data_IF_748729497961
#
_entry.id   IF_748729497961
#
_cell.length_a   1.000
_cell.length_b   1.000
_cell.length_c   1.000
_cell.angle_alpha   90.00
_cell.angle_beta   90.00
_cell.angle_gamma   90.00
#
_symmetry.space_group_name_H-M   'P 1'
#
loop_
_entity.id
_entity.type
_entity.pdbx_description
1 polymer ?
#
# COMPACT_ATOMS: atom_id res chain seq x y z
N UNK A 1 -34.99 9.57 -45.08
CA UNK A 1 -33.78 10.58 -43.92
C UNK A 1 -32.57 10.61 -44.49
N UNK A 2 -32.14 11.95 -44.54
CA UNK A 2 -30.73 11.85 -44.83
C UNK A 2 -29.63 11.62 -43.95
N UNK A 3 -28.19 11.38 -44.38
CA UNK A 3 -27.04 10.75 -43.82
C UNK A 3 -26.99 12.46 -42.70
N UNK A 4 -27.49 13.93 -43.52
CA UNK A 4 -27.37 14.41 -42.56
C UNK A 4 -27.82 14.57 -40.80
N UNK A 5 -29.36 14.13 -41.21
CA UNK A 5 -29.93 13.90 -40.24
C UNK A 5 -29.08 12.97 -38.67
N UNK A 6 -28.75 12.12 -38.95
CA UNK A 6 -27.94 10.77 -38.66
C UNK A 6 -26.92 11.53 -37.94
N UNK A 7 -26.08 12.58 -38.21
CA UNK A 7 -24.55 12.81 -37.68
C UNK A 7 -24.98 14.33 -36.92
N UNK A 8 -26.44 15.03 -37.27
CA UNK A 8 -26.53 15.99 -36.55
C UNK A 8 -27.17 15.36 -34.84
N UNK A 9 -27.65 14.19 -35.03
CA UNK A 9 -28.51 13.36 -33.93
C UNK A 9 -26.89 12.59 -33.01
N UNK A 10 -25.91 12.46 -33.81
CA UNK A 10 -24.70 11.70 -32.69
C UNK A 10 -23.80 12.87 -32.46
N UNK A 11 -23.86 14.39 -32.75
CA UNK A 11 -23.46 15.53 -32.67
C UNK A 11 -23.98 15.66 -31.54
N UNK A 12 -25.25 15.95 -31.12
CA UNK A 12 -25.76 15.94 -30.39
C UNK A 12 -26.24 15.37 -28.52
N UNK A 13 -26.16 14.27 -28.98
CA UNK A 13 -25.92 13.26 -27.59
C UNK A 13 -24.69 13.11 -27.62
N UNK A 14 -23.88 13.67 -28.14
CA UNK A 14 -22.08 13.83 -27.27
C UNK A 14 -21.58 14.94 -26.61
N UNK A 15 -23.15 16.14 -27.16
CA UNK A 15 -22.58 17.36 -26.39
C UNK A 15 -23.37 17.04 -25.38
N UNK A 16 -24.55 16.84 -25.44
CA UNK A 16 -25.38 16.25 -24.29
C UNK A 16 -24.77 15.71 -22.76
N UNK A 17 -24.22 14.86 -23.51
CA UNK A 17 -23.50 13.69 -22.55
C UNK A 17 -22.23 14.70 -21.75
N UNK A 18 -21.17 15.25 -22.54
CA UNK A 18 -20.28 16.03 -22.29
C UNK A 18 -21.04 16.90 -21.09
N UNK A 19 -22.06 17.67 -21.44
CA UNK A 19 -22.89 18.55 -20.65
C UNK A 19 -23.25 18.05 -19.23
N UNK A 20 -23.71 16.41 -19.56
CA UNK A 20 -24.03 16.21 -18.08
C UNK A 20 -23.26 16.00 -16.80
N UNK A 21 -21.98 15.64 -17.86
CA UNK A 21 -20.86 15.48 -16.90
C UNK A 21 -19.86 16.61 -16.06
N UNK A 22 -20.62 17.66 -16.95
CA UNK A 22 -20.26 19.13 -16.44
C UNK A 22 -21.19 19.26 -14.97
N UNK A 23 -22.24 19.20 -15.80
CA UNK A 23 -23.48 19.66 -13.91
C UNK A 23 -23.71 19.12 -13.50
N UNK A 24 -23.09 17.55 -13.17
CA UNK A 24 -23.08 16.04 -12.13
C UNK A 24 -22.23 17.88 -10.81
N UNK A 25 -22.27 18.22 -10.50
CA UNK A 25 -22.06 18.47 -9.09
C UNK A 25 -23.02 17.45 -8.29
N UNK A 26 -22.75 16.62 -8.62
CA UNK A 26 -23.27 15.64 -6.77
C UNK A 26 -23.19 16.62 -5.45
N UNK A 27 -24.68 17.28 -5.56
CA UNK A 27 -24.85 17.14 -4.23
C UNK A 27 -25.15 16.05 -3.05
N UNK A 28 -23.90 15.73 -2.69
CA UNK A 28 -23.88 14.32 -1.99
C UNK A 28 -25.01 14.76 -0.80
N UNK A 29 -26.39 13.89 -0.25
CA UNK A 29 -26.79 14.30 0.50
C UNK A 29 -25.86 14.31 1.74
N UNK A 30 -26.71 15.38 2.81
CA UNK A 30 -25.85 16.06 3.76
C UNK A 30 -25.70 15.11 5.37
N UNK A 31 -25.92 13.24 4.72
CA UNK A 31 -25.35 12.40 5.71
C UNK A 31 -23.58 12.25 6.55
N UNK A 32 -22.74 12.66 4.93
CA UNK A 32 -21.55 12.80 5.58
C UNK A 32 -20.80 13.99 6.41
N UNK A 33 -21.94 14.71 6.68
CA UNK A 33 -20.85 16.03 7.43
C UNK A 33 -21.04 15.44 8.93
N UNK A 34 -20.88 14.49 9.22
CA UNK A 34 -20.37 14.45 11.14
C UNK A 34 -18.97 13.54 11.11
N UNK A 35 -18.79 13.50 9.44
CA UNK A 35 -16.98 13.08 9.83
C UNK A 35 -16.14 14.46 9.46
N UNK A 36 -15.98 14.83 10.39
CA UNK A 36 -14.61 16.08 10.67
C UNK A 36 -13.65 16.12 9.74
N UNK A 37 -14.14 16.75 8.11
CA UNK A 37 -12.56 16.49 7.41
C UNK A 37 -11.07 16.79 8.00
N UNK A 38 -10.60 15.53 8.77
CA UNK A 38 -8.79 16.33 9.58
C UNK A 38 -8.31 16.38 7.96
N UNK A 39 -7.77 17.75 7.83
CA UNK A 39 -7.00 17.88 6.50
C UNK A 39 -6.62 16.97 6.39
N UNK A 40 -6.33 16.45 5.24
CA UNK A 40 -5.02 15.56 4.32
C UNK A 40 -3.59 15.79 4.59
N UNK A 41 -2.63 15.87 5.56
CA UNK A 41 -1.57 16.33 5.67
C UNK A 41 -1.35 16.21 4.34
N UNK A 42 -0.61 17.13 3.83
CA UNK A 42 -0.02 17.21 2.68
C UNK A 42 1.49 17.14 3.10
N UNK A 43 2.64 16.73 1.60
CA UNK A 43 3.91 16.56 2.43
C UNK A 43 4.88 17.67 2.75
N UNK A 44 4.30 18.92 2.74
CA UNK A 44 4.59 19.98 3.19
C UNK A 44 4.47 20.26 4.82
N UNK A 45 2.99 19.74 5.24
CA UNK A 45 2.71 20.07 6.55
C UNK A 45 3.07 18.59 7.42
N UNK A 46 4.03 17.67 6.85
CA UNK A 46 4.63 16.03 7.57
C UNK A 46 5.64 17.28 9.01
N UNK A 47 5.52 16.97 10.23
CA UNK A 47 6.18 17.02 11.03
C UNK A 47 7.64 17.15 10.84
N UNK A 48 8.31 18.05 11.38
CA UNK A 48 9.81 17.65 11.17
C UNK A 48 10.13 16.38 11.28
N UNK A 49 10.10 16.29 12.75
CA UNK A 49 10.07 14.53 13.00
C UNK A 49 9.79 13.52 12.45
N UNK A 50 8.93 13.54 11.33
CA UNK A 50 8.53 12.66 10.61
C UNK A 50 9.05 12.86 9.10
N UNK A 51 9.96 13.57 8.40
CA UNK A 51 10.34 13.74 7.02
C UNK A 51 11.73 13.17 7.24
N UNK A 52 12.47 12.72 8.30
CA UNK A 52 13.57 11.93 8.32
C UNK A 52 13.51 10.27 8.31
N UNK A 53 11.99 10.28 9.03
CA UNK A 53 11.50 8.66 9.00
C UNK A 53 10.98 7.94 7.57
N UNK A 54 12.14 6.85 7.32
CA UNK A 54 11.86 6.21 6.01
C UNK A 54 11.80 4.85 6.63
N UNK A 55 10.96 4.10 5.21
CA UNK A 55 11.26 2.40 5.09
C UNK A 55 11.48 2.51 3.89
N UNK A 56 12.75 2.98 3.60
CA UNK A 56 13.91 2.76 2.19
C UNK A 56 13.25 1.42 1.69
N UNK A 57 13.49 1.82 0.91
CA UNK A 57 12.86 -0.36 0.10
C UNK A 57 14.67 -0.78 -0.22
N UNK A 58 14.76 -1.81 0.05
CA UNK A 58 16.05 -2.18 -0.10
C UNK A 58 15.99 -4.23 -0.89
N UNK A 59 14.96 -4.27 -1.66
CA UNK A 59 14.58 -5.23 -2.25
C UNK A 59 15.99 -6.46 -2.65
N UNK A 60 15.83 -7.41 -2.50
CA UNK A 60 17.01 -8.33 -2.62
C UNK A 60 18.44 -8.30 -1.73
N UNK A 61 18.22 -7.61 -1.04
CA UNK A 61 19.27 -7.40 0.37
C UNK A 61 18.79 -8.14 1.45
N UNK A 62 19.65 -9.29 2.07
CA UNK A 62 19.88 -10.15 3.27
C UNK A 62 19.60 -9.54 4.34
N UNK A 63 18.74 -9.91 5.48
CA UNK A 63 18.48 -9.13 6.55
C UNK A 63 19.93 -10.24 7.59
N UNK A 64 20.64 -9.67 8.85
CA UNK A 64 21.49 -9.92 9.77
C UNK A 64 20.85 -10.99 10.18
N UNK A 65 20.51 -12.71 9.80
CA UNK A 65 20.16 -13.57 10.32
C UNK A 65 21.39 -14.25 11.87
N UNK A 66 22.21 -13.86 11.67
CA UNK A 66 22.81 -13.81 12.81
C UNK A 66 22.78 -12.88 14.01
N UNK A 67 21.71 -12.11 13.92
CA UNK A 67 21.00 -11.11 15.16
C UNK A 67 20.56 -12.12 15.97
N UNK A 68 21.10 -11.97 17.35
CA UNK A 68 20.85 -12.24 18.55
C UNK A 68 19.32 -11.72 19.53
N UNK A 69 18.42 -12.21 19.04
CA UNK A 69 17.12 -11.58 19.79
C UNK A 69 16.72 -11.95 20.85
N UNK A 70 15.84 -11.90 22.14
CA UNK A 70 14.98 -12.54 23.21
C UNK A 70 13.88 -12.56 22.14
N UNK A 71 13.42 -13.75 22.34
CA UNK A 71 11.54 -14.42 22.00
C UNK A 71 10.77 -13.83 23.50
N UNK A 72 9.65 -14.08 22.59
CA UNK A 72 8.54 -13.62 24.24
C UNK A 72 8.80 -14.85 25.31
N UNK A 73 9.72 -15.97 25.37
CA UNK A 73 9.81 -16.50 26.34
C UNK A 73 10.91 -16.07 27.21
N UNK A 74 11.69 -15.17 26.61
CA UNK A 74 13.15 -15.04 27.04
C UNK A 74 13.75 -15.49 26.75
N UNK A 75 14.20 -16.46 25.49
CA UNK A 75 15.47 -17.19 25.30
C UNK A 75 15.80 -16.05 24.20
N UNK A 76 17.17 -16.64 24.37
CA UNK A 76 18.19 -15.83 23.44
C UNK A 76 18.43 -16.51 22.19
N UNK A 77 17.94 -16.16 21.01
CA UNK A 77 17.50 -16.71 19.78
C UNK A 77 18.42 -16.00 18.93
N UNK A 78 19.11 -16.74 17.43
CA UNK A 78 19.31 -15.68 16.37
C UNK A 78 17.87 -15.56 15.55
N UNK A 79 17.91 -14.16 14.84
CA UNK A 79 16.89 -13.98 13.88
C UNK A 79 16.57 -15.07 12.83
N UNK A 80 17.61 -15.99 11.95
CA UNK A 80 17.82 -16.81 11.56
C UNK A 80 17.29 -18.02 12.20
N UNK A 81 16.67 -18.06 13.30
CA UNK A 81 15.67 -19.39 14.03
C UNK A 81 14.60 -19.52 12.93
N UNK A 82 14.32 -18.42 12.79
CA UNK A 82 12.57 -18.28 12.02
C UNK A 82 12.54 -18.21 10.59
N UNK A 83 13.98 -18.53 9.88
CA UNK A 83 14.49 -18.50 8.38
C UNK A 83 14.45 -20.34 7.73
N UNK A 84 15.03 -20.23 6.85
CA UNK A 84 15.98 -21.57 6.63
C UNK A 84 14.62 -22.54 6.19
N UNK A 85 12.68 -22.57 6.33
CA UNK A 85 12.32 -23.51 6.47
C UNK A 85 11.14 -23.72 5.78
N UNK A 86 11.94 -22.97 3.95
CA UNK A 86 11.17 -23.16 3.12
C UNK A 86 9.71 -22.19 2.75
N UNK A 87 9.38 -21.32 4.17
CA UNK A 87 8.59 -20.69 4.46
C UNK A 87 8.78 -19.36 4.22
N UNK A 88 8.52 -18.08 3.72
CA UNK A 88 8.06 -16.95 3.37
C UNK A 88 8.09 -15.94 5.16
N UNK A 89 8.71 -15.19 5.56
CA UNK A 89 8.83 -15.04 6.59
C UNK A 89 7.65 -13.27 6.68
N UNK A 90 6.64 -12.83 7.11
CA UNK A 90 6.19 -11.36 7.22
C UNK A 90 7.11 -10.71 8.44
N UNK A 91 7.55 -9.74 7.87
CA UNK A 91 8.05 -9.29 9.58
C UNK A 91 7.77 -7.88 9.45
N UNK A 92 7.62 -7.23 10.53
CA UNK A 92 7.47 -5.57 11.23
C UNK A 92 8.12 -5.34 12.20
N UNK A 93 8.41 -3.96 11.99
CA UNK A 93 8.48 -3.64 13.57
C UNK A 93 7.72 -2.70 13.73
N UNK A 94 7.25 -2.99 15.75
CA UNK A 94 6.53 -2.42 15.74
C UNK A 94 7.14 -2.25 17.87
N UNK A 95 6.73 -1.80 18.56
CA UNK A 95 6.74 -1.57 20.31
C UNK A 95 5.63 -1.88 20.99
N UNK A 96 5.43 -2.93 21.55
CA UNK A 96 4.43 -3.48 22.21
C UNK A 96 3.42 -3.00 22.83
N UNK A 97 4.46 -1.41 23.88
CA UNK A 97 3.03 -0.67 24.52
C UNK A 97 2.91 0.89 23.79
N UNK A 98 3.16 0.77 22.55
CA UNK A 98 2.49 1.66 21.69
C UNK A 98 0.96 1.33 21.81
N UNK A 99 0.47 3.01 22.00
CA UNK A 99 -1.22 3.28 22.45
C UNK A 99 -2.09 3.11 20.77
N UNK A 100 -1.25 2.35 19.98
CA UNK A 100 -2.37 3.27 18.50
C UNK A 100 -1.51 2.54 17.53
N UNK A 101 -0.21 2.95 16.59
CA UNK A 101 -0.19 2.88 15.59
C UNK A 101 -0.03 1.20 15.68
N UNK A 102 1.21 0.66 16.14
CA UNK A 102 1.53 -0.48 16.12
C UNK A 102 0.25 -1.59 16.24
N UNK A 103 -0.71 -1.07 17.27
CA UNK A 103 -2.01 -2.01 17.17
C UNK A 103 -2.43 -2.13 15.95
N UNK A 104 -3.11 -0.95 15.05
CA UNK A 104 -3.42 -0.68 14.13
C UNK A 104 -2.63 -1.84 12.89
N UNK A 105 -1.09 -1.68 12.92
CA UNK A 105 -0.32 -2.29 11.60
C UNK A 105 -0.42 -4.07 12.36
N UNK A 106 -0.82 -4.41 13.11
CA UNK A 106 -1.09 -5.77 13.72
C UNK A 106 -2.92 -6.27 13.40
N UNK A 107 -3.70 -5.07 13.61
CA UNK A 107 -4.91 -5.36 13.44
C UNK A 107 -4.78 -5.65 11.69
N UNK A 108 -4.04 -4.66 11.16
CA UNK A 108 -4.20 -5.29 9.74
C UNK A 108 -4.11 -6.17 8.86
N UNK A 109 -2.55 -6.47 9.51
CA UNK A 109 -2.11 -7.57 9.44
C UNK A 109 -3.19 -8.74 9.51
N UNK A 110 -3.89 -9.17 10.07
CA UNK A 110 -4.20 -9.76 10.91
C UNK A 110 -5.66 -10.06 9.97
N UNK A 111 -6.30 -8.75 9.76
CA UNK A 111 -7.73 -9.00 8.71
C UNK A 111 -7.35 -9.16 7.22
N UNK A 112 -5.70 -8.86 6.85
CA UNK A 112 -5.91 -9.68 5.92
C UNK A 112 -5.60 -11.25 5.74
N UNK A 113 -4.64 -11.36 6.76
CA UNK A 113 -4.52 -13.11 7.04
C UNK A 113 -5.76 -13.71 6.92
N UNK A 114 -6.70 -12.97 7.25
CA UNK A 114 -8.06 -13.90 7.95
C UNK A 114 -8.76 -14.10 6.34
N UNK A 115 -8.73 -12.93 5.63
CA UNK A 115 -8.88 -13.44 3.94
C UNK A 115 -8.08 -14.33 3.14
N UNK A 116 -7.16 -14.90 3.92
CA UNK A 116 -6.40 -16.04 3.14
C UNK A 116 -6.49 -17.30 3.28
N UNK A 117 -6.51 -18.32 2.80
CA UNK A 117 -6.54 -19.62 2.92
C UNK A 117 -5.01 -20.64 3.11
N UNK A 118 -4.38 -19.06 3.88
CA UNK A 118 -2.75 -19.67 4.13
C UNK A 118 -2.69 -19.15 5.65
N UNK A 119 -1.88 -20.50 6.51
CA UNK A 119 -2.03 -20.67 7.86
C UNK A 119 -0.68 -20.32 8.29
N UNK A 120 -0.75 -19.20 9.25
CA UNK A 120 0.65 -18.96 10.36
C UNK A 120 1.75 -20.54 10.48
N UNK A 121 2.70 -20.23 10.53
CA UNK A 121 3.42 -21.44 11.25
C UNK A 121 3.11 -22.81 10.15
N UNK A 122 2.35 -22.57 8.85
CA UNK A 122 2.22 -24.01 8.13
C UNK A 122 3.11 -23.21 6.49
N UNK A 123 2.02 -22.09 5.96
CA UNK A 123 2.49 -21.25 5.04
C UNK A 123 3.62 -20.42 4.87
N UNK A 124 4.05 -19.83 6.08
CA UNK A 124 4.58 -18.49 6.21
C UNK A 124 4.36 -17.81 8.15
N UNK A 125 5.90 -17.67 8.54
CA UNK A 125 6.15 -17.02 9.82
C UNK A 125 5.76 -15.43 10.22
N UNK A 126 5.03 -14.83 10.98
CA UNK A 126 5.01 -13.52 11.09
C UNK A 126 6.11 -13.51 12.25
N UNK A 127 7.12 -12.42 12.15
CA UNK A 127 7.96 -12.00 12.99
C UNK A 127 7.89 -10.15 13.21
N UNK A 128 7.52 -10.47 14.50
CA UNK A 128 7.58 -8.81 15.34
C UNK A 128 8.49 -8.38 15.97
N UNK A 129 9.56 -7.17 15.29
CA UNK A 129 10.86 -7.36 16.16
C UNK A 129 9.75 -5.78 16.58
N UNK A 130 10.10 -5.72 18.18
CA UNK A 130 10.55 -4.50 18.60
C UNK A 130 11.48 -3.94 18.72
N UNK A 131 11.12 -2.18 18.56
CA UNK A 131 12.25 -1.71 18.54
C UNK A 131 12.47 -0.35 19.72
N UNK A 132 11.43 -0.82 21.26
CA UNK A 132 12.02 -0.31 22.31
C UNK A 132 12.57 -0.76 22.64
N UNK A 133 13.70 -0.38 23.13
CA UNK A 133 14.60 -0.74 23.80
C UNK A 133 13.98 -1.21 25.40
N UNK A 134 12.95 -0.67 26.12
CA UNK A 134 12.29 -0.80 27.40
C UNK A 134 11.77 -1.64 27.23
N UNK A 135 10.57 -2.37 26.17
CA UNK A 135 9.88 -3.56 26.04
C UNK A 135 10.67 -4.62 26.25
N UNK A 136 10.01 -5.73 27.29
CA UNK A 136 10.37 -6.71 27.52
C UNK A 136 9.95 -8.23 27.15
N UNK A 137 10.81 -9.66 26.93
CA UNK A 137 9.68 -10.79 26.75
C UNK A 137 8.34 -10.65 27.78
N UNK A 138 8.08 -10.27 28.88
CA UNK A 138 6.90 -10.10 29.11
C UNK A 138 5.87 -9.61 28.61
N UNK A 139 6.50 -7.87 28.06
CA UNK A 139 5.39 -7.39 27.16
C UNK A 139 5.42 -8.32 25.91
N UNK A 140 5.78 -8.58 25.58
CA UNK A 140 6.24 -9.79 24.29
C UNK A 140 4.76 -10.81 24.47
N UNK A 141 4.71 -11.30 25.29
CA UNK A 141 3.82 -12.60 25.48
C UNK A 141 2.65 -12.23 26.01
N UNK A 142 2.84 -10.55 26.58
CA UNK A 142 1.74 -10.61 26.68
C UNK A 142 0.46 -9.44 25.52
N UNK A 143 1.49 -8.94 24.96
CA UNK A 143 1.19 -8.85 23.65
C UNK A 143 0.44 -9.69 22.64
N UNK A 144 1.37 -10.87 22.37
CA UNK A 144 0.83 -11.78 21.74
C UNK A 144 -0.36 -12.56 21.98
N UNK A 145 -0.41 -13.17 23.14
CA UNK A 145 -1.26 -13.59 24.21
C UNK A 145 -3.06 -12.60 23.44
N UNK A 146 -3.30 -11.27 24.09
CA UNK A 146 -3.84 -10.42 23.86
C UNK A 146 -4.15 -10.12 22.77
N UNK A 147 -3.51 -9.95 21.47
CA UNK A 147 -3.76 -10.28 19.95
C UNK A 147 -4.02 -11.46 19.48
N UNK A 148 -3.72 -12.26 19.69
CA UNK A 148 -3.82 -14.07 18.97
C UNK A 148 -5.51 -14.31 19.73
N UNK A 149 -5.46 -13.88 20.99
CA UNK A 149 -6.75 -14.09 21.62
C UNK A 149 -8.32 -13.37 21.00
N UNK A 150 -7.76 -11.77 20.27
CA UNK A 150 -9.01 -11.47 19.57
C UNK A 150 -9.33 -12.14 18.33
N UNK A 151 -7.99 -12.25 17.62
CA UNK A 151 -7.67 -12.34 16.04
C UNK A 151 -7.33 -13.49 15.32
N UNK A 152 -6.96 -14.33 16.18
CA UNK A 152 -6.79 -15.75 15.70
C UNK A 152 -7.06 -16.86 16.25
N UNK A 153 -7.46 -18.29 15.40
CA UNK A 153 -7.78 -19.19 15.99
C UNK A 153 -6.70 -20.00 16.77
N UNK A 154 -6.75 -20.76 17.82
CA UNK A 154 -5.02 -21.17 18.35
C UNK A 154 -4.31 -22.17 17.83
N UNK A 155 -4.55 -22.34 16.41
CA UNK A 155 -4.11 -23.43 15.86
C UNK A 155 -2.78 -22.46 15.06
N UNK A 156 -3.20 -21.17 15.46
CA UNK A 156 -2.10 -20.24 14.43
C UNK A 156 -1.12 -19.74 14.66
N UNK A 157 -1.24 -19.37 16.68
CA UNK A 157 -0.63 -18.63 17.31
C UNK A 157 0.78 -19.52 16.78
N UNK A 158 1.70 -20.26 16.53
CA UNK A 158 2.43 -21.15 16.65
C UNK A 158 3.51 -20.52 15.54
N UNK A 159 2.81 -19.81 14.56
CA UNK A 159 3.58 -19.40 13.12
C UNK A 159 3.91 -17.45 13.73
N UNK A 160 3.37 -17.17 15.23
CA UNK A 160 3.88 -15.44 15.42
C UNK A 160 4.97 -15.79 16.24
N UNK A 161 5.71 -14.64 16.13
CA UNK A 161 7.02 -14.46 17.09
C UNK A 161 7.47 -12.95 17.43
N UNK A 162 7.11 -12.78 18.51
CA UNK A 162 6.93 -11.20 18.82
C UNK A 162 8.85 -11.34 19.90
N UNK A 163 9.70 -10.61 19.00
CA UNK A 163 10.74 -10.70 19.64
C UNK A 163 11.35 -9.15 19.92
N UNK A 164 12.14 -9.02 21.20
CA UNK A 164 13.18 -8.19 21.69
C UNK A 164 14.23 -8.17 21.48
N UNK A 165 14.73 -6.93 21.98
CA UNK A 165 16.69 -6.67 21.68
C UNK A 165 16.73 -5.94 22.62
N UNK A 166 18.40 -5.94 22.68
CA UNK A 166 19.32 -4.55 22.78
C UNK A 166 18.89 -3.32 21.47
N UNK A 167 19.22 -2.41 22.39
CA UNK A 167 19.29 -1.00 20.94
C UNK A 167 19.89 -1.26 19.84
N UNK A 168 21.38 -1.59 19.70
CA UNK A 168 22.29 -1.89 19.01
C UNK A 168 21.71 -2.92 17.98
N UNK A 169 21.54 -4.10 18.48
CA UNK A 169 21.11 -5.40 17.31
C UNK A 169 20.11 -5.09 16.69
N UNK A 170 18.61 -4.26 17.62
CA UNK A 170 17.33 -4.17 17.02
C UNK A 170 17.65 -3.05 15.86
N UNK A 171 18.48 -2.31 15.71
CA UNK A 171 19.06 -0.88 14.80
C UNK A 171 19.71 -1.29 13.97
N UNK A 172 20.53 -2.39 13.76
CA UNK A 172 21.13 -2.89 13.23
C UNK A 172 20.03 -3.99 12.09
N UNK A 173 18.93 -4.84 12.70
CA UNK A 173 18.13 -5.11 11.71
C UNK A 173 17.04 -4.55 11.09
N UNK A 174 16.69 -3.20 12.20
CA UNK A 174 16.19 -2.15 11.37
C UNK A 174 16.40 -1.36 10.08
N UNK A 175 17.35 -1.22 10.22
CA UNK A 175 18.41 -0.49 9.46
C UNK A 175 18.72 -1.55 7.90
N UNK A 176 19.10 -2.38 8.33
CA UNK A 176 19.37 -3.65 6.80
C UNK A 176 17.59 -3.59 6.53
N UNK A 177 16.66 -3.94 6.85
CA UNK A 177 15.38 -3.93 6.38
C UNK A 177 15.16 -2.41 6.09
N UNK A 178 15.74 -1.14 5.72
CA UNK A 178 15.32 0.14 5.52
C UNK A 178 14.35 0.90 6.48
N UNK A 179 14.44 0.03 7.71
CA UNK A 179 13.40 0.96 8.84
C UNK A 179 14.20 2.11 9.65
N UNK A 180 13.75 3.15 10.10
CA UNK A 180 14.29 4.31 10.83
C UNK A 180 13.47 4.70 12.17
N UNK A 181 13.69 4.87 12.83
CA UNK A 181 12.87 5.27 13.75
C UNK A 181 13.56 6.08 14.73
N UNK A 182 12.44 7.42 15.27
CA UNK A 182 13.79 8.34 16.42
C UNK A 182 12.25 8.17 17.27
N UNK A 183 12.75 8.75 18.71
CA UNK A 183 12.05 8.92 19.90
C UNK A 183 12.29 10.60 19.92
N UNK A 184 11.18 10.80 20.03
CA UNK A 184 10.26 12.26 20.07
C UNK A 184 10.15 12.56 21.51
N UNK A 185 10.76 13.66 21.80
CA UNK A 185 11.12 14.00 23.46
C UNK A 185 9.68 15.14 23.90
N UNK A 186 8.89 15.40 22.93
CA UNK A 186 7.62 16.59 22.74
C UNK A 186 6.23 15.33 22.94
N UNK A 187 6.41 14.54 22.38
CA UNK A 187 5.56 13.50 22.44
C UNK A 187 5.54 11.98 23.28
N UNK A 188 6.49 11.84 24.03
CA UNK A 188 7.18 11.15 24.49
C UNK A 188 6.94 9.50 23.58
N UNK A 189 6.95 9.62 22.43
CA UNK A 189 6.64 8.43 21.23
C UNK A 189 8.20 8.30 20.83
N UNK A 190 7.80 7.16 19.75
CA UNK A 190 8.60 7.01 18.93
C UNK A 190 7.88 7.46 17.44
N UNK A 191 8.65 8.51 17.12
CA UNK A 191 8.31 8.54 15.51
C UNK A 191 9.05 7.34 14.43
N UNK A 192 8.04 7.07 13.88
CA UNK A 192 8.58 5.69 12.66
C UNK A 192 7.29 5.99 11.80
N UNK A 193 7.56 5.33 10.59
CA UNK A 193 6.46 4.83 9.86
C UNK A 193 6.13 3.41 9.94
N UNK A 194 4.88 3.47 9.34
CA UNK A 194 3.50 2.09 9.56
C UNK A 194 4.11 1.35 8.27
N UNK A 195 4.20 -0.36 8.39
CA UNK A 195 4.12 -1.19 7.47
C UNK A 195 4.68 -2.56 7.64
N UNK A 196 4.62 -3.43 6.75
CA UNK A 196 5.77 -4.87 7.12
C UNK A 196 6.25 -5.12 5.72
N UNK A 197 7.29 -6.05 5.70
CA UNK A 197 8.03 -6.76 4.56
C UNK A 197 7.35 -8.41 4.74
N UNK A 198 7.53 -8.67 3.12
CA UNK A 198 7.91 -10.09 3.26
C UNK A 198 9.40 -10.23 2.87
N UNK A 199 9.87 -11.43 3.37
CA UNK A 199 10.83 -11.93 3.00
C UNK A 199 11.29 -13.03 3.04
N UNK A 200 12.04 -13.58 1.96
CA UNK A 200 12.45 -14.78 1.47
C UNK A 200 13.21 -15.63 2.46
N UNK A 201 12.48 -17.59 2.36
CA UNK A 201 13.05 -18.12 3.54
C UNK A 201 14.86 -18.11 3.44
N UNK A 202 15.39 -17.51 2.49
CA UNK A 202 16.94 -17.24 2.60
C UNK A 202 16.79 -15.79 3.11
N UNK A 203 15.98 -15.03 3.72
CA UNK A 203 16.06 -13.91 4.61
C UNK A 203 16.39 -12.54 3.50
N UNK A 204 16.00 -12.29 2.10
CA UNK A 204 16.17 -11.49 1.50
C UNK A 204 14.75 -10.72 1.16
N UNK A 205 15.13 -9.31 1.29
CA UNK A 205 13.94 -8.40 0.92
C UNK A 205 13.15 -8.47 -0.02
N UNK A 206 11.53 -9.17 0.05
CA UNK A 206 10.89 -9.25 -1.41
C UNK A 206 10.05 -8.53 -1.46
N UNK A 207 9.35 -7.88 -0.88
CA UNK A 207 8.31 -6.91 -0.94
C UNK A 207 7.88 -6.58 0.38
N UNK A 208 7.78 -4.75 0.13
CA UNK A 208 7.19 -3.87 0.94
C UNK A 208 5.89 -3.92 1.08
N UNK A 209 4.81 -3.32 2.10
CA UNK A 209 3.64 -2.85 2.30
C UNK A 209 3.74 -1.49 3.45
N UNK A 210 3.34 -0.54 3.00
CA UNK A 210 3.47 0.60 3.30
C UNK A 210 1.95 1.26 4.01
N UNK A 211 1.26 1.61 5.66
CA UNK A 211 0.60 1.62 5.99
C UNK A 211 0.58 0.94 6.85
N UNK A 212 -1.06 0.61 7.49
CA UNK A 212 -1.79 0.00 8.15
C UNK A 212 -3.02 -0.87 7.30
N UNK A 213 -3.15 -0.92 6.49
CA UNK A 213 -4.29 -1.85 5.81
C UNK A 213 -3.19 -2.09 4.37
N UNK A 214 -3.71 -3.64 4.44
CA UNK A 214 -3.04 -4.51 3.26
C UNK A 214 -3.74 -5.40 2.60
N UNK A 215 -3.87 -4.91 0.99
CA UNK A 215 -5.01 -5.91 0.62
C UNK A 215 -4.69 -7.59 0.46
N UNK A 216 -5.30 -8.07 0.65
CA UNK A 216 -5.05 -9.68 0.81
C UNK A 216 -4.36 -10.51 -0.43
N UNK A 217 -5.26 -10.31 -1.74
CA UNK A 217 -4.51 -10.28 -2.79
C UNK A 217 -2.99 -10.03 -3.00
N UNK A 218 -2.63 -9.26 -2.86
CA UNK A 218 -1.48 -8.69 -2.63
C UNK A 218 -0.08 -9.10 -1.56
N UNK A 219 -0.79 -9.25 -0.43
CA UNK A 219 -0.49 -10.09 0.21
C UNK A 219 -0.01 -11.86 0.29
N UNK A 220 -0.97 -12.20 -0.46
CA UNK A 220 -1.07 -13.33 -0.69
C UNK A 220 0.09 -13.87 -1.78
N UNK A 221 0.32 -12.80 -2.73
CA UNK A 221 0.92 -12.74 -4.00
C UNK A 221 2.48 -12.66 -3.47
N UNK A 222 2.42 -11.80 -2.58
CA UNK A 222 4.39 -11.58 -1.94
C UNK A 222 4.48 -13.08 -1.57
N UNK A 223 3.66 -13.81 -1.04
CA UNK A 223 3.64 -14.68 -0.14
C UNK A 223 4.24 -16.20 -1.03
N UNK A 224 3.49 -16.03 -2.03
CA UNK A 224 3.63 -17.15 -3.04
C UNK A 224 5.06 -16.94 -3.57
N UNK A 225 5.01 -15.72 -4.04
CA UNK A 225 6.75 -15.57 -5.11
C UNK A 225 7.75 -15.34 -3.48
N UNK A 226 7.72 -15.25 -2.87
CA UNK A 226 8.78 -14.98 -1.78
C UNK A 226 8.89 -16.40 -1.28
N UNK A 227 8.15 -17.20 -1.33
CA UNK A 227 8.35 -18.66 -1.11
C UNK A 227 8.71 -19.46 -2.38
N UNK A 228 9.29 -18.71 -3.10
CA UNK A 228 9.76 -19.83 -4.40
C UNK A 228 10.97 -18.80 -4.93
N UNK A 229 11.56 -17.74 -3.34
CA UNK A 229 12.83 -17.17 -3.55
C UNK A 229 12.48 -15.54 -4.81
N UNK A 230 11.45 -15.61 -5.27
CA UNK A 230 11.63 -14.52 -6.31
C UNK A 230 11.38 -13.17 -5.23
N UNK A 231 12.03 -11.81 -5.59
CA UNK A 231 12.08 -10.53 -4.88
C UNK A 231 11.16 -9.71 -5.75
N UNK A 232 10.54 -8.92 -5.55
CA UNK A 232 9.83 -7.86 -5.89
C UNK A 232 10.45 -7.65 -7.14
N UNK A 233 9.86 -6.79 -8.44
CA UNK A 233 10.25 -6.32 -9.44
C UNK A 233 10.38 -4.65 -9.15
N UNK A 234 10.97 -3.65 -9.15
CA UNK A 234 11.20 -2.42 -9.78
C UNK A 234 10.49 -1.98 -10.59
N UNK A 235 9.45 -2.87 -11.37
CA UNK A 235 8.85 -2.66 -12.39
C UNK A 235 7.31 -2.38 -11.90
N UNK A 236 7.27 -2.88 -10.55
CA UNK A 236 6.04 -3.19 -9.53
C UNK A 236 5.83 -1.35 -9.20
N UNK A 237 6.99 -1.26 -8.62
CA UNK A 237 7.47 0.12 -8.20
C UNK A 237 6.80 1.31 -9.13
N UNK A 238 7.38 1.11 -10.60
CA UNK A 238 6.92 1.92 -11.94
C UNK A 238 5.24 1.81 -12.00
N UNK A 239 4.65 0.71 -11.82
CA UNK A 239 3.33 0.51 -12.31
C UNK A 239 2.62 0.96 -10.55
N UNK A 240 2.78 0.95 -9.26
CA UNK A 240 2.60 1.46 -8.53
C UNK A 240 2.68 3.38 -8.19
N UNK A 241 3.92 3.45 -9.31
CA UNK A 241 3.71 4.80 -9.17
C UNK A 241 2.48 5.47 -10.01
N UNK A 242 2.42 4.69 -10.87
CA UNK A 242 1.16 4.99 -11.89
C UNK A 242 -0.24 5.18 -11.31
N UNK A 243 -0.15 3.96 -10.13
CA UNK A 243 -1.54 3.89 -9.17
C UNK A 243 -1.33 4.43 -8.12
N UNK A 244 -0.36 5.79 -7.67
CA UNK A 244 -0.74 6.27 -6.78
C UNK A 244 -1.49 7.04 -6.02
N UNK A 245 -2.44 6.13 -5.75
CA UNK A 245 -4.29 6.49 -4.92
C UNK A 245 -3.68 6.45 -3.61
N UNK A 246 -3.62 8.03 -3.33
CA UNK A 246 -3.34 8.41 -1.72
C UNK A 246 -4.61 7.95 -0.99
N UNK A 247 -4.41 6.67 -0.06
CA UNK A 247 -5.79 6.11 0.22
C UNK A 247 -5.89 7.34 1.53
N UNK A 248 -4.90 8.39 1.74
CA UNK A 248 -5.17 9.27 2.89
C UNK A 248 -6.47 10.37 2.79
N UNK A 249 -5.90 10.93 1.42
CA UNK A 249 -7.00 11.95 0.85
C UNK A 249 -7.85 11.37 -0.47
N UNK A 250 -8.26 9.98 -0.86
CA UNK A 250 -9.27 9.47 -1.34
C UNK A 250 -8.89 9.93 -2.75
N UNK A 251 -8.12 10.54 -3.70
CA UNK A 251 -7.57 11.49 -4.78
C UNK A 251 -6.39 10.86 -5.70
N UNK A 252 -6.84 10.67 -6.50
CA UNK A 252 -5.94 9.98 -7.85
C UNK A 252 -4.36 11.60 -7.83
N UNK A 253 -3.65 11.15 -8.15
CA UNK A 253 -2.56 12.32 -7.94
C UNK A 253 -3.03 12.86 -9.06
N UNK A 254 -1.78 14.01 -9.07
CA UNK A 254 -2.04 15.23 -10.02
C UNK A 254 -1.83 14.72 -11.26
N UNK A 255 -0.53 13.49 -11.50
CA UNK A 255 -0.39 13.25 -12.72
C UNK A 255 -1.09 12.38 -13.68
N UNK A 256 -1.91 11.87 -12.44
CA UNK A 256 -3.29 10.53 -13.46
C UNK A 256 -4.35 11.16 -13.99
N UNK A 257 -4.80 12.49 -13.00
CA UNK A 257 -5.50 13.71 -13.88
C UNK A 257 -5.20 14.48 -14.87
N UNK A 258 -4.07 14.77 -14.77
CA UNK A 258 -2.96 15.16 -16.16
C UNK A 258 -3.14 14.30 -17.14
N UNK A 259 -2.68 13.07 -17.08
CA UNK A 259 -2.99 11.77 -17.78
C UNK A 259 -4.09 11.74 -18.83
N UNK A 260 -5.17 11.74 -17.78
CA UNK A 260 -6.99 11.49 -18.44
C UNK A 260 -7.29 12.67 -19.09
N UNK A 261 -6.73 14.03 -18.68
CA UNK A 261 -7.07 15.15 -19.16
C UNK A 261 -5.97 15.44 -20.73
N UNK A 262 -5.30 15.18 -20.84
CA UNK A 262 -4.66 15.12 -21.93
C UNK A 262 -4.88 13.96 -23.02
N UNK A 263 -5.27 12.60 -22.50
CA UNK A 263 -6.05 11.77 -23.49
C UNK A 263 -7.39 12.21 -23.89
N UNK A 264 -8.16 12.43 -23.24
CA UNK A 264 -9.36 13.43 -23.27
C UNK A 264 -9.51 14.57 -24.44
N UNK A 265 -8.17 15.12 -24.38
CA UNK A 265 -8.06 16.62 -25.09
C UNK A 265 -7.34 15.70 -26.56
N UNK A 266 -6.85 15.00 -26.37
CA UNK A 266 -5.94 14.18 -28.29
C UNK A 266 -7.21 13.64 -28.75
N UNK A 267 -8.39 12.82 -27.41
CA UNK A 267 -9.26 12.25 -28.31
C UNK A 267 -10.19 13.18 -28.99
N UNK A 268 -10.60 14.21 -28.43
CA UNK A 268 -11.58 15.05 -29.08
C UNK A 268 -10.93 15.83 -30.43
N UNK A 269 -9.49 16.14 -30.54
CA UNK A 269 -8.64 16.50 -31.22
C UNK A 269 -8.63 15.59 -32.18
N UNK A 270 -8.59 14.34 -32.24
CA UNK A 270 -8.89 12.84 -33.01
C UNK A 270 -9.82 13.24 -33.82
N UNK A 271 -10.93 12.97 -33.35
CA UNK A 271 -12.49 13.26 -33.83
C UNK A 271 -12.61 14.48 -34.25
N UNK A 272 -12.41 15.36 -34.36
CA UNK A 272 -12.76 16.58 -34.85
C UNK A 272 -11.64 16.78 -35.66
N UNK A 273 -10.56 16.15 -35.92
CA UNK A 273 -9.47 16.07 -37.46
C UNK A 273 -10.56 15.06 -38.65
N UNK A 274 -10.52 13.84 -37.70
CA UNK A 274 -11.28 12.66 -38.80
C UNK A 274 -12.43 13.76 -39.39
N UNK A 275 -13.62 14.40 -38.37
CA UNK A 275 -14.86 15.34 -39.23
C UNK A 275 -14.26 15.76 -39.97
N UNK A 276 -13.43 16.76 -39.96
CA UNK A 276 -13.02 17.90 -40.63
C UNK A 276 -12.07 17.38 -42.08
N UNK A 277 -11.54 16.28 -41.87
CA UNK A 277 -11.37 15.36 -43.04
C UNK A 277 -12.26 14.85 -44.13
N UNK A 278 -13.25 14.31 -43.30
CA UNK A 278 -14.82 13.53 -43.61
C UNK A 278 -15.43 14.66 -44.70
N UNK A 279 -15.41 15.76 -44.02
CA UNK A 279 -16.07 16.79 -44.82
C UNK A 279 -15.36 17.71 -45.72
N UNK A 280 -14.37 17.63 -46.07
CA UNK A 280 -13.36 17.97 -47.22
C UNK A 280 -13.13 16.84 -48.44
N UNK A 281 -13.61 15.94 -48.22
CA UNK A 281 -13.91 14.82 -48.91
C UNK A 281 -15.22 14.77 -49.56
N UNK A 282 -16.33 15.36 -49.26
CA UNK A 282 -17.95 15.55 -49.42
C UNK A 282 -17.54 15.89 -51.48
N UNK A 283 -17.93 15.32 -52.50
CA UNK A 283 -17.81 15.89 -53.37
C UNK A 283 -18.74 17.45 -53.76
N UNK A 284 -18.53 18.57 -54.44
CA UNK A 284 -19.95 18.92 -55.10
C UNK A 284 -20.34 18.78 -56.00
N UNK A 285 -21.56 18.16 -55.50
CA UNK A 285 -22.74 17.74 -56.60
C UNK A 285 -22.65 18.87 -57.57
N UNK A 286 -22.92 18.54 -59.24
CA UNK A 286 -23.08 19.82 -59.73
C UNK A 286 -24.15 20.23 -59.62
N UNK A 287 -24.70 21.43 -59.65
CA UNK A 287 -25.86 22.29 -59.68
C UNK A 287 -26.98 21.75 -61.35
N UNK A 288 -27.47 20.95 -61.06
CA UNK A 288 -28.62 20.56 -62.19
C UNK A 288 -29.24 21.95 -62.49
N UNK A 289 -29.04 21.74 -63.40
CA UNK A 289 -29.80 22.94 -64.73
C UNK A 289 -31.19 23.05 -64.22
N UNK A 290 -31.63 24.56 -64.11
CA UNK A 290 -33.02 24.06 -64.52
C UNK A 290 -33.91 24.37 -65.59
N UNK A 291 -34.68 23.73 -66.30
CA UNK A 291 -35.29 23.89 -67.77
C UNK A 291 -36.92 24.00 -67.21
#
# INVERSE_FOLDING_TARGET
>A
MSAHARVIGAAFCILNFAFCIAGASAQSPNFLKGFSETPAMTAETRPASLKEMTFAQRLGQPLPLDAVLKDEHGASVPLGKYFGGNKPVILAFVYFQCPMLCIQVMNGLSASLRALSFEAGKDFDVVLVSFDPRDTPAAALEKERTHLEYWTEQDTAAGWHLLTGDEATVRRVASAAGFTYKWDEQTEQFAHVSGLLVVTPEGLLSRYFYGIEYSPRELRMALVESSQGHIGSPVDELLLFCFQYDPLSGRYGVVIKNLIRAGGVLTVAFILGVMLLTRRQEPRLPAEGRL
#
